data_IF_762152333775
#
_entry.id   IF_762152333775
#
_cell.length_a   1.000
_cell.length_b   1.000
_cell.length_c   1.000
_cell.angle_alpha   90.00
_cell.angle_beta   90.00
_cell.angle_gamma   90.00
#
_symmetry.space_group_name_H-M   'P 1'
#
loop_
_entity.id
_entity.type
_entity.pdbx_description
1 polymer ?
#
# COMPACT_ATOMS: atom_id res chain seq x y z
N UNK A 1 16.76 1.54 -13.83
CA UNK A 1 15.78 3.35 -14.39
C UNK A 1 14.40 3.61 -14.27
N UNK A 2 14.07 4.07 -13.34
CA UNK A 2 12.13 4.39 -12.95
C UNK A 2 11.83 5.94 -13.40
N UNK A 3 10.85 5.53 -14.15
CA UNK A 3 9.88 6.96 -14.44
C UNK A 3 8.54 6.60 -13.54
N UNK A 4 8.76 8.15 -13.47
CA UNK A 4 7.28 8.60 -12.49
C UNK A 4 6.01 8.58 -13.75
N UNK A 5 5.49 8.01 -12.91
CA UNK A 5 4.13 7.79 -13.92
C UNK A 5 3.65 9.26 -14.75
N UNK A 6 3.96 10.27 -14.71
CA UNK A 6 3.67 11.62 -15.42
C UNK A 6 4.57 11.80 -16.76
N UNK A 7 5.77 11.32 -16.06
CA UNK A 7 6.98 11.38 -17.17
C UNK A 7 7.95 12.86 -17.03
N UNK A 8 7.71 13.29 -15.09
CA UNK A 8 8.11 14.45 -14.78
C UNK A 8 9.92 14.52 -14.66
N UNK A 9 9.62 12.98 -14.02
CA UNK A 9 11.19 12.28 -13.46
C UNK A 9 11.52 11.67 -14.03
N UNK A 10 13.10 11.20 -14.17
CA UNK A 10 13.60 10.06 -14.46
C UNK A 10 14.86 9.50 -13.73
N UNK A 11 14.85 8.68 -12.77
CA UNK A 11 15.64 7.91 -12.06
C UNK A 11 16.79 6.97 -12.15
N UNK A 12 17.53 7.12 -12.41
CA UNK A 12 19.08 6.29 -12.97
C UNK A 12 19.52 6.08 -11.79
N UNK A 13 19.65 4.45 -11.70
CA UNK A 13 20.59 3.79 -10.57
C UNK A 13 21.76 3.85 -11.67
N UNK A 14 22.67 4.40 -10.49
CA UNK A 14 24.17 4.08 -10.98
C UNK A 14 25.27 3.51 -9.84
N UNK A 15 26.08 2.31 -10.25
CA UNK A 15 27.12 1.54 -9.64
C UNK A 15 28.35 2.40 -10.24
N UNK A 16 28.84 2.73 -8.99
CA UNK A 16 30.23 3.29 -8.85
C UNK A 16 31.02 2.72 -8.61
N UNK A 17 31.99 2.10 -8.89
CA UNK A 17 33.04 1.77 -8.50
C UNK A 17 34.32 2.83 -8.52
N UNK A 18 34.51 2.41 -6.92
CA UNK A 18 36.10 3.08 -6.25
C UNK A 18 37.48 2.21 -7.01
N UNK A 19 38.12 3.70 -6.50
CA UNK A 19 40.10 2.70 -7.04
C UNK A 19 40.43 1.35 -6.22
N UNK A 20 39.43 1.28 -5.09
CA UNK A 20 39.94 0.15 -4.09
C UNK A 20 38.68 -1.19 -4.46
N UNK A 21 37.83 -1.29 -5.36
CA UNK A 21 36.85 -2.43 -6.00
C UNK A 21 36.00 -2.25 -4.95
N UNK A 22 35.62 -1.31 -4.15
CA UNK A 22 34.57 -1.18 -3.67
C UNK A 22 33.31 -0.38 -4.64
N UNK A 23 32.03 -0.62 -4.47
CA UNK A 23 31.16 -0.30 -5.26
C UNK A 23 29.88 0.59 -4.55
N UNK A 24 29.82 1.73 -4.51
CA UNK A 24 28.34 2.41 -4.07
C UNK A 24 27.25 2.76 -5.07
N UNK A 25 26.44 2.51 -5.03
CA UNK A 25 25.18 2.55 -5.50
C UNK A 25 24.42 4.02 -5.03
N UNK A 26 24.15 4.86 -6.13
CA UNK A 26 23.40 6.04 -6.21
C UNK A 26 22.34 5.95 -7.07
N UNK A 27 21.52 7.34 -6.91
CA UNK A 27 20.85 7.70 -7.85
C UNK A 27 21.10 8.77 -9.04
N UNK A 28 20.82 9.00 -9.99
CA UNK A 28 20.84 10.65 -10.70
C UNK A 28 19.55 10.67 -11.53
N UNK A 29 18.84 11.64 -10.88
CA UNK A 29 17.05 12.62 -11.19
C UNK A 29 17.18 13.07 -12.44
N UNK A 30 16.46 12.67 -13.13
CA UNK A 30 16.43 14.11 -14.25
C UNK A 30 14.90 14.68 -14.18
N UNK A 31 14.71 15.87 -14.28
CA UNK A 31 13.93 16.75 -13.97
C UNK A 31 13.52 17.03 -15.79
N UNK A 32 13.04 16.43 -15.97
CA UNK A 32 12.75 16.13 -17.62
C UNK A 32 11.98 17.35 -18.06
N UNK A 33 10.99 18.19 -17.76
CA UNK A 33 10.12 19.23 -18.05
C UNK A 33 10.89 20.31 -17.67
N UNK A 34 12.03 20.25 -16.99
CA UNK A 34 12.28 21.69 -16.76
C UNK A 34 13.63 22.16 -17.97
N UNK A 35 14.07 23.05 -17.98
CA UNK A 35 14.99 23.64 -19.02
C UNK A 35 16.64 23.15 -18.64
N UNK A 36 17.14 22.55 -19.64
CA UNK A 36 18.49 22.32 -19.90
C UNK A 36 18.28 20.79 -19.01
N UNK A 37 17.33 20.34 -18.36
CA UNK A 37 17.24 18.84 -17.95
C UNK A 37 17.93 18.60 -16.58
N UNK A 38 17.72 19.94 -15.95
CA UNK A 38 18.58 19.40 -14.43
C UNK A 38 18.79 18.25 -13.66
N UNK A 39 19.89 18.04 -13.03
CA UNK A 39 20.56 16.12 -12.72
C UNK A 39 20.52 16.34 -10.97
N UNK A 40 19.72 15.87 -10.49
CA UNK A 40 19.98 15.70 -8.93
C UNK A 40 20.52 14.62 -8.49
N UNK A 41 21.78 14.42 -7.68
CA UNK A 41 22.45 13.23 -7.06
C UNK A 41 21.74 12.85 -5.57
N UNK A 42 21.11 11.56 -5.73
CA UNK A 42 21.03 10.83 -4.50
C UNK A 42 22.15 10.18 -4.19
N UNK A 43 23.48 10.24 -3.06
CA UNK A 43 23.46 9.24 -2.85
C UNK A 43 23.53 8.82 -1.08
N UNK A 44 23.24 7.62 -0.89
CA UNK A 44 22.93 6.75 0.45
C UNK A 44 23.82 6.90 1.58
N UNK A 45 23.32 7.80 2.91
CA UNK A 45 24.36 8.05 4.20
C UNK A 45 25.57 7.07 4.33
N UNK A 46 24.85 5.62 3.98
CA UNK A 46 25.61 4.57 4.51
C UNK A 46 25.74 4.12 3.30
N UNK A 47 27.81 3.82 2.94
CA UNK A 47 27.82 3.59 1.59
C UNK A 47 27.96 2.10 1.24
N UNK A 48 27.53 1.11 2.23
CA UNK A 48 27.44 -0.09 2.42
C UNK A 48 26.40 -0.62 2.55
N UNK A 49 25.46 0.44 2.44
CA UNK A 49 24.14 -0.12 1.67
C UNK A 49 23.93 -0.63 0.46
N UNK A 50 23.22 -1.37 0.39
CA UNK A 50 22.68 -1.54 -1.31
C UNK A 50 20.93 -1.27 -1.05
N UNK A 51 20.77 -0.70 -2.46
CA UNK A 51 19.33 -0.22 -3.11
C UNK A 51 18.52 -1.77 -3.31
N UNK A 52 17.95 -1.89 -2.61
CA UNK A 52 16.68 -3.13 -3.08
C UNK A 52 15.35 -2.47 -3.47
N UNK A 53 15.21 -1.99 -3.59
CA UNK A 53 13.68 -0.87 -4.14
C UNK A 53 13.87 0.29 -4.25
N UNK A 54 13.00 0.94 -5.16
CA UNK A 54 12.93 2.38 -5.42
C UNK A 54 11.54 2.52 -5.61
N UNK A 55 10.44 3.49 -5.65
CA UNK A 55 9.55 3.85 -5.73
C UNK A 55 9.23 5.20 -5.85
N UNK A 56 8.51 5.96 -7.35
CA UNK A 56 7.67 6.98 -6.93
C UNK A 56 6.66 7.11 -6.55
N UNK A 57 6.36 8.63 -5.82
CA UNK A 57 4.91 8.94 -5.78
C UNK A 57 3.95 9.24 -6.96
N UNK A 58 3.07 8.32 -7.18
CA UNK A 58 2.68 8.34 -8.12
C UNK A 58 1.77 9.91 -8.22
N UNK A 59 2.25 10.67 -9.69
CA UNK A 59 1.89 12.34 -9.76
C UNK A 59 2.62 12.72 -8.96
N UNK A 60 3.20 13.28 -8.08
CA UNK A 60 4.19 13.69 -7.14
C UNK A 60 5.43 13.88 -7.44
N UNK A 61 5.95 14.40 -6.32
CA UNK A 61 7.68 14.79 -6.36
C UNK A 61 8.68 14.40 -5.21
N UNK A 62 7.56 13.38 -4.13
CA UNK A 62 8.27 12.52 -3.73
C UNK A 62 8.36 11.11 -4.60
N UNK A 63 9.60 10.34 -3.19
CA UNK A 63 9.93 8.82 -3.70
C UNK A 63 10.36 8.68 -2.33
N UNK A 64 10.30 7.41 -2.35
CA UNK A 64 11.21 6.27 -1.76
C UNK A 64 12.02 5.75 -1.78
N UNK A 65 13.55 4.99 -1.55
CA UNK A 65 14.18 3.81 -1.22
C UNK A 65 14.50 2.91 -0.51
N UNK A 66 14.39 1.93 -0.37
CA UNK A 66 14.70 0.53 0.58
C UNK A 66 15.82 0.27 0.42
N UNK A 67 16.72 0.11 1.40
CA UNK A 67 18.20 0.34 1.25
C UNK A 67 18.71 -0.66 2.62
N UNK A 68 19.40 -1.38 2.57
CA UNK A 68 20.48 -1.82 3.67
C UNK A 68 21.52 -3.52 3.28
N UNK A 69 21.81 -4.08 4.10
CA UNK A 69 22.74 -5.18 3.95
C UNK A 69 22.33 -6.56 4.95
N UNK A 70 21.17 -6.74 4.94
CA UNK A 70 20.77 -7.06 5.85
C UNK A 70 18.93 -7.62 6.04
N UNK A 71 18.68 -8.46 7.20
CA UNK A 71 16.91 -8.88 6.70
C UNK A 71 16.21 -7.73 7.08
N UNK A 72 16.76 -6.78 7.85
CA UNK A 72 15.76 -5.48 8.31
C UNK A 72 16.39 -4.26 7.47
N UNK A 73 16.14 -4.11 6.35
CA UNK A 73 16.51 -2.77 5.75
C UNK A 73 15.36 -2.03 5.80
N UNK A 74 16.20 -0.59 5.85
CA UNK A 74 16.08 1.07 6.14
C UNK A 74 15.32 1.35 4.78
N UNK A 75 14.05 2.30 5.13
CA UNK A 75 13.00 3.00 4.31
C UNK A 75 13.39 4.60 4.25
N UNK A 76 14.02 5.30 3.30
CA UNK A 76 14.56 6.20 3.13
C UNK A 76 13.22 7.14 2.34
N UNK A 77 12.52 8.21 2.47
CA UNK A 77 11.64 9.28 1.68
C UNK A 77 12.71 10.63 1.64
N UNK A 78 12.38 11.02 0.37
CA UNK A 78 12.65 11.94 0.04
C UNK A 78 11.91 13.20 -0.91
N UNK A 79 12.31 14.00 -1.15
CA UNK A 79 11.69 14.98 -1.97
C UNK A 79 12.45 16.20 -3.00
N UNK A 80 12.26 15.79 -4.44
CA UNK A 80 13.20 16.16 -6.01
C UNK A 80 12.96 18.43 -5.69
N UNK A 81 12.04 18.66 -4.84
CA UNK A 81 11.61 19.82 -4.96
C UNK A 81 12.66 21.03 -4.37
N UNK A 82 13.57 20.52 -3.06
CA UNK A 82 14.92 21.40 -2.79
C UNK A 82 14.90 22.21 -3.65
N UNK A 83 14.73 23.73 -3.36
CA UNK A 83 15.33 24.61 -4.05
C UNK A 83 16.90 25.12 -4.32
N UNK A 84 17.68 24.76 -5.71
CA UNK A 84 18.39 25.21 -5.79
C UNK A 84 19.85 24.39 -5.06
N UNK A 85 19.72 23.04 -5.22
CA UNK A 85 20.29 22.10 -4.69
C UNK A 85 20.73 20.99 -5.63
N UNK A 86 22.04 20.71 -5.96
CA UNK A 86 22.28 19.53 -6.61
C UNK A 86 22.15 18.02 -6.21
N UNK A 87 21.40 18.53 -5.39
CA UNK A 87 21.14 16.69 -4.22
C UNK A 87 19.46 16.86 -3.50
N UNK A 88 19.19 15.82 -3.86
CA UNK A 88 18.22 15.57 -3.39
C UNK A 88 17.83 15.65 -1.71
N UNK A 89 16.70 16.28 -1.27
CA UNK A 89 16.30 16.26 0.20
C UNK A 89 15.51 15.14 0.78
N UNK A 90 16.63 14.67 1.80
CA UNK A 90 15.86 13.88 2.67
C UNK A 90 15.08 14.07 3.46
N UNK A 91 13.74 13.38 2.97
CA UNK A 91 12.49 13.55 4.68
C UNK A 91 12.71 12.88 5.50
N UNK A 92 12.73 11.70 5.64
CA UNK A 92 13.11 10.68 6.74
C UNK A 92 13.39 9.64 6.80
N UNK A 93 14.05 8.48 7.81
CA UNK A 93 14.03 6.96 7.38
C UNK A 93 13.68 6.85 8.49
N UNK A 94 12.44 5.25 8.13
CA UNK A 94 12.20 4.49 8.92
C UNK A 94 12.97 2.87 9.22
N UNK A 95 13.00 2.97 10.14
CA UNK A 95 13.82 1.71 10.53
C UNK A 95 12.60 0.81 11.05
N UNK A 96 13.19 -0.87 9.82
CA UNK A 96 12.81 -1.97 10.24
C UNK A 96 11.48 -2.52 10.23
N UNK A 97 10.19 -1.20 9.97
CA UNK A 97 9.15 -1.56 10.33
C UNK A 97 8.12 -1.26 9.11
N UNK A 98 7.03 -2.16 8.84
CA UNK A 98 6.04 -2.13 7.99
C UNK A 98 4.96 -1.05 8.71
N UNK A 99 5.06 -0.17 8.09
CA UNK A 99 4.18 0.98 8.89
C UNK A 99 3.54 2.11 7.67
N UNK A 100 2.02 2.27 7.75
CA UNK A 100 1.36 3.43 6.76
C UNK A 100 2.14 4.62 7.17
N UNK A 101 2.59 5.27 6.01
CA UNK A 101 3.50 6.77 6.37
C UNK A 101 2.89 7.61 5.42
N UNK A 102 3.04 8.41 6.46
CA UNK A 102 1.96 9.81 5.39
C UNK A 102 3.40 11.03 5.09
N UNK A 103 3.80 10.88 3.97
CA UNK A 103 5.00 11.70 3.85
C UNK A 103 5.00 13.31 3.60
N UNK A 104 3.32 13.57 3.53
CA UNK A 104 2.55 15.35 3.56
C UNK A 104 3.24 15.89 4.44
N UNK A 105 2.87 15.36 6.16
CA UNK A 105 2.48 15.11 7.55
C UNK A 105 3.89 14.50 7.98
N UNK A 106 4.66 13.83 7.15
CA UNK A 106 5.82 13.09 8.49
C UNK A 106 5.59 12.48 9.21
N UNK A 107 4.33 11.52 9.51
CA UNK A 107 3.90 10.97 10.63
C UNK A 107 3.47 9.41 10.49
N UNK A 108 3.51 8.84 10.96
CA UNK A 108 2.89 7.20 10.95
C UNK A 108 1.47 7.11 11.31
N UNK A 109 0.80 6.49 10.28
CA UNK A 109 -0.59 6.82 10.30
C UNK A 109 -0.83 5.63 11.16
N UNK A 110 -0.49 4.04 10.61
CA UNK A 110 -0.86 3.28 11.24
C UNK A 110 0.45 2.05 11.19
N UNK A 111 0.79 1.24 12.26
CA UNK A 111 1.27 0.14 11.71
C UNK A 111 1.08 -1.55 12.20
N UNK A 112 1.08 -2.32 10.68
CA UNK A 112 0.50 -3.19 10.64
C UNK A 112 1.53 -4.41 10.49
N UNK A 113 1.20 -5.35 11.88
CA UNK A 113 2.00 -7.02 12.13
C UNK A 113 2.01 -7.63 10.85
N UNK A 114 2.28 -7.61 9.84
CA UNK A 114 1.85 -8.81 8.96
C UNK A 114 3.35 -9.61 8.72
N UNK A 115 3.88 -10.53 9.80
CA UNK A 115 5.03 -11.30 8.90
C UNK A 115 4.70 -12.10 7.93
N UNK A 116 6.06 -12.09 6.99
CA UNK A 116 6.02 -12.98 5.91
C UNK A 116 5.36 -12.32 4.35
N UNK A 117 4.90 -11.26 4.74
CA UNK A 117 4.35 -10.49 3.54
C UNK A 117 5.13 -10.54 2.00
N UNK A 118 4.84 -11.40 1.27
CA UNK A 118 5.92 -11.64 -0.10
C UNK A 118 5.30 -10.67 -0.84
N UNK A 119 4.43 -10.35 -1.11
CA UNK A 119 3.95 -8.90 -2.18
C UNK A 119 3.01 -7.74 -1.17
N UNK A 120 3.37 -7.03 -1.79
CA UNK A 120 2.25 -5.52 -1.46
C UNK A 120 2.04 -4.69 -2.10
N UNK A 121 0.87 -4.94 -2.72
CA UNK A 121 0.14 -4.41 -4.23
C UNK A 121 -1.45 -3.37 -3.92
N UNK A 122 -0.72 -1.91 -4.49
CA UNK A 122 -1.75 -1.43 -3.83
C UNK A 122 -3.14 -1.50 -5.45
N UNK A 123 -4.30 -1.05 -5.02
CA UNK A 123 -5.30 -0.83 -5.68
C UNK A 123 -5.29 0.32 -7.24
N UNK A 124 -5.52 0.20 -8.37
CA UNK A 124 -5.55 1.39 -9.24
C UNK A 124 -6.19 3.17 -8.52
N UNK A 125 -7.04 2.73 -8.00
CA UNK A 125 -7.34 4.13 -7.48
C UNK A 125 -6.59 4.62 -6.30
N UNK A 126 -5.79 3.65 -5.36
CA UNK A 126 -4.74 4.47 -4.37
C UNK A 126 -5.43 4.13 -2.70
N UNK A 127 -6.71 3.67 -2.94
CA UNK A 127 -7.42 3.58 -1.79
C UNK A 127 -7.33 2.77 -0.46
N UNK A 128 -7.11 1.40 -1.29
CA UNK A 128 -6.72 0.34 -0.44
C UNK A 128 -5.26 -0.26 -1.46
N UNK A 129 -4.89 -1.48 -0.47
CA UNK A 129 -3.44 -2.12 0.03
C UNK A 129 -3.64 -3.21 0.16
N UNK A 130 -3.15 -4.27 -0.59
CA UNK A 130 -3.21 -6.01 -0.14
C UNK A 130 -1.84 -6.41 -0.07
N UNK A 131 -2.19 -6.67 1.32
CA UNK A 131 -0.16 -7.12 1.78
C UNK A 131 -0.83 -9.10 1.68
N UNK A 132 0.28 -9.59 0.74
CA UNK A 132 0.26 -11.01 0.36
C UNK A 132 0.75 -11.73 0.87
N UNK A 133 0.67 -13.10 0.96
CA UNK A 133 1.53 -14.58 1.79
C UNK A 133 0.95 -15.43 0.79
N UNK A 134 2.35 -15.55 -0.37
CA UNK A 134 2.01 -16.68 -1.70
C UNK A 134 2.63 -17.80 -0.53
N UNK A 135 1.96 -18.71 -0.97
CA UNK A 135 2.60 -20.52 -1.05
C UNK A 135 4.20 -20.70 -1.07
N UNK A 136 4.69 -19.50 -1.14
CA UNK A 136 6.58 -19.85 -0.94
C UNK A 136 6.60 -20.17 0.47
N UNK A 137 5.48 -19.70 0.99
CA UNK A 137 5.75 -19.62 2.70
C UNK A 137 4.81 -20.72 2.80
N UNK A 138 5.18 -21.74 3.66
CA UNK A 138 4.38 -23.06 4.11
C UNK A 138 2.83 -22.96 4.92
N UNK A 139 2.87 -21.57 5.36
CA UNK A 139 1.96 -21.34 6.58
C UNK A 139 1.25 -19.33 6.25
N UNK A 140 0.47 -19.54 7.11
CA UNK A 140 -0.48 -17.97 6.60
C UNK A 140 -1.21 -17.63 5.05
N UNK A 141 -0.87 -18.86 4.21
CA UNK A 141 -1.07 -18.13 3.02
C UNK A 141 -2.49 -17.46 2.90
N UNK A 142 -2.63 -16.91 1.95
CA UNK A 142 -3.69 -15.33 1.54
C UNK A 142 -3.28 -13.90 1.28
N UNK A 143 -4.41 -13.10 1.85
CA UNK A 143 -4.04 -11.79 1.70
C UNK A 143 -4.84 -11.17 2.67
N UNK A 144 -4.42 -9.72 3.28
CA UNK A 144 -4.96 -9.16 3.72
C UNK A 144 -5.31 -7.26 2.77
N UNK A 145 -6.62 -6.81 2.77
CA UNK A 145 -6.83 -5.84 2.32
C UNK A 145 -6.96 -4.54 3.66
N UNK A 146 -5.99 -3.43 2.98
CA UNK A 146 -6.02 -2.83 3.56
C UNK A 146 -7.07 -1.16 3.77
N UNK A 147 -7.22 -0.86 4.13
CA UNK A 147 -7.63 0.90 3.28
C UNK A 147 -6.51 1.50 3.78
N UNK A 148 -6.37 2.62 3.09
CA UNK A 148 -5.26 3.94 2.95
C UNK A 148 -4.69 4.16 4.12
N UNK A 149 -5.55 4.84 4.93
CA UNK A 149 -5.33 5.21 6.45
C UNK A 149 -4.99 3.43 7.24
N UNK A 150 -4.68 2.52 6.79
CA UNK A 150 -3.98 1.37 7.94
C UNK A 150 -4.75 0.83 8.16
N UNK A 151 -6.25 0.98 8.38
CA UNK A 151 -7.16 0.18 8.84
C UNK A 151 -7.64 -1.48 7.68
N UNK A 152 -7.49 -2.67 8.94
CA UNK A 152 -7.84 -3.85 8.07
C UNK A 152 -9.13 -4.05 7.65
N UNK A 153 -9.32 -4.03 6.36
CA UNK A 153 -11.24 -4.06 5.47
C UNK A 153 -11.54 -6.13 5.20
N UNK A 154 -10.29 -6.82 4.97
CA UNK A 154 -10.56 -7.85 4.71
C UNK A 154 -9.01 -9.03 4.66
N UNK A 155 -9.34 -10.15 5.66
CA UNK A 155 -8.31 -11.01 5.94
C UNK A 155 -8.82 -12.04 4.99
N UNK A 156 -8.30 -12.71 4.56
CA UNK A 156 -8.81 -14.00 3.87
C UNK A 156 -7.76 -14.80 3.34
N UNK A 157 -7.67 -15.70 4.52
CA UNK A 157 -6.82 -17.18 4.24
C UNK A 157 -6.86 -17.97 2.83
N UNK A 158 -6.10 -18.33 1.90
CA UNK A 158 -6.39 -19.36 1.19
C UNK A 158 -5.11 -20.25 0.94
N UNK A 159 -5.09 -21.53 0.94
CA UNK A 159 -4.30 -22.06 0.60
C UNK A 159 -4.18 -22.20 -0.78
N UNK A 160 -2.28 -22.69 -0.71
CA UNK A 160 -1.58 -22.65 -2.27
C UNK A 160 -2.03 -21.24 -2.92
N UNK A 161 -1.87 -19.90 -2.18
CA UNK A 161 -2.23 -18.74 -2.88
C UNK A 161 -1.06 -18.39 -3.95
N UNK A 162 -0.76 -18.46 -5.05
CA UNK A 162 -0.16 -18.59 -5.98
C UNK A 162 0.24 -16.56 -6.46
N UNK A 163 -0.93 -16.04 -7.05
CA UNK A 163 -0.60 -14.95 -7.60
C UNK A 163 -1.90 -13.93 -6.47
N UNK A 164 -1.99 -12.38 -6.45
CA UNK A 164 -3.16 -11.62 -6.37
C UNK A 164 -2.52 -10.42 -7.27
N UNK A 165 -3.77 -10.01 -8.05
CA UNK A 165 -3.71 -8.90 -8.55
C UNK A 165 -4.88 -8.49 -8.32
N UNK A 166 -4.55 -6.83 -8.63
CA UNK A 166 -5.91 -6.28 -8.41
C UNK A 166 -6.68 -5.58 -9.81
N UNK A 167 -7.79 -5.82 -10.26
CA UNK A 167 -8.17 -5.91 -11.53
C UNK A 167 -7.73 -4.50 -11.90
N UNK A 168 -7.33 -4.33 -13.06
CA UNK A 168 -6.99 -2.86 -13.56
C UNK A 168 -8.46 -2.17 -14.40
N UNK A 169 -8.46 -0.51 -13.69
CA UNK A 169 -9.64 0.22 -14.14
C UNK A 169 -9.46 0.58 -15.51
N UNK A 170 -9.80 0.37 -16.75
CA UNK A 170 -9.63 0.93 -17.90
C UNK A 170 -9.68 2.10 -17.54
N UNK A 171 -8.45 3.03 -18.51
CA UNK A 171 -8.53 4.37 -18.32
C UNK A 171 -9.79 5.34 -18.55
N UNK A 172 -9.90 5.84 -17.76
CA UNK A 172 -11.77 6.61 -17.59
C UNK A 172 -11.43 7.57 -18.53
N UNK A 173 -12.30 7.38 -19.35
CA UNK A 173 -12.62 8.70 -20.37
C UNK A 173 -12.84 10.11 -19.53
N UNK A 174 -12.15 10.45 -19.25
CA UNK A 174 -12.76 11.60 -18.26
C UNK A 174 -12.45 12.90 -18.74
N UNK A 175 -13.55 13.45 -18.86
CA UNK A 175 -13.57 14.57 -19.62
C UNK A 175 -13.77 15.78 -18.46
N UNK A 176 -12.91 17.37 -18.87
CA UNK A 176 -13.01 17.74 -18.33
C UNK A 176 -13.60 18.17 -16.18
N UNK A 177 -14.77 17.84 -16.65
CA UNK A 177 -15.57 17.39 -15.13
C UNK A 177 -14.58 17.16 -13.75
N UNK A 178 -13.55 16.35 -14.36
CA UNK A 178 -12.57 16.23 -13.25
C UNK A 178 -12.15 17.33 -11.91
N UNK A 179 -11.88 18.13 -12.77
CA UNK A 179 -11.83 19.97 -11.97
C UNK A 179 -12.78 20.23 -10.78
N UNK A 180 -13.71 19.73 -11.52
CA UNK A 180 -14.82 20.33 -10.59
C UNK A 180 -15.00 18.99 -9.54
N UNK A 181 -15.18 18.22 -9.13
CA UNK A 181 -14.75 17.58 -8.04
C UNK A 181 -13.79 18.08 -7.00
N UNK A 182 -12.15 18.34 -7.15
CA UNK A 182 -11.51 18.87 -6.75
C UNK A 182 -11.80 20.16 -6.07
N UNK A 183 -12.86 21.03 -6.62
CA UNK A 183 -13.46 22.00 -5.74
C UNK A 183 -14.36 22.09 -4.93
N UNK A 184 -15.20 20.87 -5.24
CA UNK A 184 -16.14 20.63 -4.70
C UNK A 184 -16.28 19.43 -3.65
N UNK A 185 -15.61 19.16 -3.20
CA UNK A 185 -15.10 17.75 -2.02
C UNK A 185 -15.92 17.82 -0.82
N UNK A 186 -16.74 18.97 -0.10
CA UNK A 186 -17.85 18.77 0.26
C UNK A 186 -19.22 18.67 0.12
N UNK A 187 -19.74 18.52 -1.29
CA UNK A 187 -20.67 17.85 -2.06
C UNK A 187 -20.28 16.15 -2.15
N UNK A 188 -19.17 16.06 -2.45
CA UNK A 188 -18.52 14.63 -2.44
C UNK A 188 -18.81 14.05 -0.50
N UNK A 189 -19.32 14.81 0.39
CA UNK A 189 -19.39 14.16 1.66
C UNK A 189 -20.54 12.97 1.61
N UNK A 190 -21.44 13.37 0.95
CA UNK A 190 -23.17 12.83 0.79
C UNK A 190 -22.81 11.46 0.90
N UNK A 191 -21.71 11.05 -0.05
CA UNK A 191 -21.24 9.35 -0.85
C UNK A 191 -21.01 8.68 0.20
N UNK A 192 -20.13 9.20 1.25
CA UNK A 192 -20.17 8.65 2.49
C UNK A 192 -20.93 8.28 3.09
N UNK A 193 -21.29 9.47 3.88
CA UNK A 193 -23.19 9.04 4.32
C UNK A 193 -23.84 8.05 3.99
N UNK A 194 -23.69 8.29 2.84
CA UNK A 194 -24.65 6.82 1.85
C UNK A 194 -23.98 5.45 1.86
N UNK A 195 -22.86 5.51 2.03
CA UNK A 195 -22.13 4.03 1.88
C UNK A 195 -21.91 3.64 3.33
N UNK A 196 -22.01 4.48 4.28
CA UNK A 196 -22.19 4.25 5.71
C UNK A 196 -23.34 3.63 6.24
N UNK A 197 -24.56 4.65 5.48
CA UNK A 197 -25.87 3.97 5.78
C UNK A 197 -26.20 2.56 5.24
N UNK A 198 -25.51 2.69 4.23
CA UNK A 198 -26.04 0.74 3.13
C UNK A 198 -24.95 0.10 3.90
N UNK A 199 -23.80 0.20 4.27
CA UNK A 199 -22.67 -0.77 5.01
C UNK A 199 -23.38 -1.13 6.44
N UNK A 200 -24.19 -0.35 7.28
CA UNK A 200 -24.73 -0.36 7.96
C UNK A 200 -25.98 -0.96 8.32
N UNK A 201 -26.86 -1.16 7.00
CA UNK A 201 -28.07 -1.83 6.88
C UNK A 201 -27.60 -3.06 6.40
N UNK A 202 -26.95 -3.64 5.60
CA UNK A 202 -26.01 -4.34 4.93
C UNK A 202 -25.33 -5.50 6.38
N UNK A 203 -24.73 -4.98 7.74
CA UNK A 203 -24.80 -5.22 8.79
C UNK A 203 -25.57 -5.93 9.71
N UNK A 204 -26.83 -4.97 9.82
CA UNK A 204 -27.97 -5.38 10.88
C UNK A 204 -28.73 -6.46 10.06
N UNK A 205 -29.08 -6.71 8.28
CA UNK A 205 -29.33 -7.52 7.85
C UNK A 205 -28.61 -8.97 8.24
N UNK A 206 -27.15 -9.09 7.89
CA UNK A 206 -26.87 -10.50 8.32
C UNK A 206 -26.97 -10.70 9.81
N UNK A 207 -26.64 -9.92 10.53
CA UNK A 207 -27.19 -9.69 12.20
C UNK A 207 -28.27 -10.55 12.30
N UNK A 208 -29.36 -10.05 11.68
CA UNK A 208 -30.91 -10.78 11.89
C UNK A 208 -30.78 -12.24 11.14
N UNK A 209 -29.87 -12.05 9.74
CA UNK A 209 -29.84 -13.40 9.61
C UNK A 209 -29.40 -14.63 10.56
N UNK A 210 -28.23 -14.63 11.22
CA UNK A 210 -27.79 -15.33 11.77
C UNK A 210 -28.72 -15.69 13.26
N UNK A 211 -29.39 -14.48 13.88
CA UNK A 211 -29.95 -14.72 14.57
C UNK A 211 -31.23 -16.16 14.43
N UNK A 212 -31.92 -15.75 13.49
CA UNK A 212 -33.23 -16.21 12.57
C UNK A 212 -32.17 -18.00 12.62
N UNK A 213 -31.03 -18.11 11.86
CA UNK A 213 -30.42 -19.64 11.70
C UNK A 213 -30.44 -20.07 13.09
N UNK A 214 -29.49 -19.03 14.50
CA UNK A 214 -29.34 -19.47 15.49
C UNK A 214 -30.83 -20.33 15.96
N UNK A 215 -32.12 -19.43 16.22
CA UNK A 215 -33.33 -19.79 16.24
C UNK A 215 -33.75 -21.13 15.86
N UNK A 216 -32.95 -20.89 14.48
CA UNK A 216 -33.79 -22.25 13.52
C UNK A 216 -33.03 -23.86 14.07
N UNK A 217 -31.65 -23.51 14.19
CA UNK A 217 -31.07 -24.41 14.79
C UNK A 217 -31.27 -24.91 15.94
N UNK A 218 -31.64 -23.97 17.44
CA UNK A 218 -31.90 -23.91 18.28
C UNK A 218 -32.98 -25.00 18.33
N UNK A 219 -33.94 -24.54 17.88
CA UNK A 219 -35.64 -25.00 17.93
C UNK A 219 -35.41 -26.81 17.34
N UNK A 220 -34.40 -26.75 16.23
CA UNK A 220 -34.13 -28.52 15.38
C UNK A 220 -33.41 -29.14 16.48
N UNK A 221 -32.23 -28.27 17.53
CA UNK A 221 -32.05 -29.51 18.56
C UNK A 221 -32.78 -29.63 19.59
N UNK A 222 -33.66 -28.58 20.05
CA UNK A 222 -34.98 -29.13 21.07
C UNK A 222 -35.52 -30.07 20.19
N UNK A 223 -35.97 -30.49 19.36
CA UNK A 223 -37.17 -31.52 18.71
C UNK A 223 -36.49 -32.83 18.45
N UNK A 224 -35.28 -32.37 18.37
CA UNK A 224 -34.27 -34.03 17.96
C UNK A 224 -33.68 -34.27 19.75
N UNK A 225 -33.94 -33.63 20.82
CA UNK A 225 -33.80 -33.64 22.23
C UNK A 225 -35.45 -34.46 22.43
N UNK A 226 -36.45 -33.92 22.14
CA UNK A 226 -37.33 -34.50 22.79
C UNK A 226 -37.78 -36.00 21.96
N UNK A 227 -37.43 -36.07 20.43
CA UNK A 227 -37.44 -37.25 19.90
C UNK A 227 -36.32 -38.40 20.62
N UNK A 228 -35.56 -38.00 21.16
CA UNK A 228 -34.47 -38.87 21.60
C UNK A 228 -34.63 -39.49 22.98
N UNK A 229 -35.32 -38.69 23.67
CA UNK A 229 -35.57 -38.90 25.12
C UNK A 229 -37.03 -39.72 25.34
N UNK A 230 -37.56 -39.52 24.08
CA UNK A 230 -38.68 -40.79 23.96
C UNK A 230 -38.87 -42.31 23.55
N UNK A 231 -37.48 -42.24 23.88
CA UNK A 231 -36.54 -43.70 22.72
C UNK A 231 -35.61 -44.18 24.04
N UNK A 232 -35.20 -43.91 25.29
CA UNK A 232 -34.20 -44.21 26.28
C UNK A 232 -35.24 -44.62 27.80
#
# INVERSE_FOLDING_TARGET
MYWQSNGEYLAVQVDRYTKTKSTYTGFELFIIKERDIPIKILELDNKNDKIIAFAWEPKGHHFAVIHGDGPNPDISFYCTQAANTSHVSKLTTLKSKLEFYNVDELQTIAAGEYFMATDIKRDPTGRYVATVVTAIHEMENGFQIWSFSGKLLCKLSKDHLYQFSWRPRPLALLAPEKEEITRDLTKYSKYELEDRDASNQMTEQERMKWTQLEEEWAARVAKWKQLNDHFG
#
